data_IF_437430684234
#
_entry.id   IF_437430684234
#
_cell.length_a   1.000
_cell.length_b   1.000
_cell.length_c   1.000
_cell.angle_alpha   90.00
_cell.angle_beta   90.00
_cell.angle_gamma   90.00
#
_symmetry.space_group_name_H-M   'P 1'
#
loop_
_entity.id
_entity.type
_entity.pdbx_description
1 polymer ?
#
# COMPACT_ATOMS: atom_id res chain seq x y z
N UNK A 1 13.07 -1.80 16.21
CA UNK A 1 13.91 -1.28 14.97
C UNK A 1 14.49 -2.41 14.18
N UNK A 2 13.32 -3.06 13.24
CA UNK A 2 13.44 -4.34 12.59
C UNK A 2 15.37 -4.68 11.68
N UNK A 3 15.41 -5.62 11.89
CA UNK A 3 16.36 -6.33 11.24
C UNK A 3 16.76 -5.95 10.28
N UNK A 4 15.51 -6.13 9.09
CA UNK A 4 15.42 -5.35 8.10
C UNK A 4 16.36 -4.35 7.61
N UNK A 5 15.51 -3.27 8.32
CA UNK A 5 16.41 -1.83 8.15
C UNK A 5 17.96 -1.79 8.53
N UNK A 6 18.59 -2.78 9.28
CA UNK A 6 19.96 -2.87 9.39
C UNK A 6 20.53 -3.82 8.04
N UNK A 7 20.02 -4.61 7.63
CA UNK A 7 20.15 -5.05 6.40
C UNK A 7 20.23 -3.86 4.91
N UNK A 8 19.08 -3.32 4.93
CA UNK A 8 18.93 -2.22 3.64
C UNK A 8 20.16 -1.31 3.95
N UNK A 9 20.87 -0.72 5.51
CA UNK A 9 21.91 0.31 5.72
C UNK A 9 23.11 -0.25 4.95
N UNK A 10 23.20 -1.48 5.23
CA UNK A 10 24.63 -2.09 4.69
C UNK A 10 24.87 -2.20 3.66
N UNK A 11 23.36 -2.77 2.67
CA UNK A 11 23.80 -2.66 1.30
C UNK A 11 23.86 -1.57 0.68
N UNK A 12 22.95 0.14 1.22
CA UNK A 12 23.27 0.97 0.55
C UNK A 12 25.09 1.45 0.59
N UNK A 13 25.58 1.21 2.07
CA UNK A 13 26.84 1.45 2.18
C UNK A 13 27.65 0.84 1.29
N UNK A 14 27.24 -0.38 0.84
CA UNK A 14 27.75 -1.38 -0.13
C UNK A 14 27.69 -1.00 -1.67
N UNK A 15 26.56 -0.50 -2.16
CA UNK A 15 26.70 0.06 -3.72
C UNK A 15 27.16 1.42 -3.77
N UNK A 16 26.91 2.45 -2.21
CA UNK A 16 27.87 3.53 -2.60
C UNK A 16 29.09 3.33 -2.72
N UNK A 17 30.02 2.36 -2.07
CA UNK A 17 31.29 2.10 -1.97
C UNK A 17 31.81 1.55 -2.95
N UNK A 18 30.87 0.68 -3.80
CA UNK A 18 31.34 0.04 -4.85
C UNK A 18 31.19 1.08 -6.57
N UNK A 19 30.85 2.25 -5.70
CA UNK A 19 30.67 3.35 -7.33
C UNK A 19 29.80 3.36 -8.02
N UNK A 20 28.67 2.82 -7.59
CA UNK A 20 27.89 2.21 -9.06
C UNK A 20 28.31 1.42 -10.00
N UNK A 21 29.36 0.81 -10.18
CA UNK A 21 30.11 0.03 -11.42
C UNK A 21 30.15 -1.07 -10.87
N UNK A 22 29.69 -1.70 -10.29
CA UNK A 22 29.37 -3.02 -9.72
C UNK A 22 27.97 -3.21 -10.25
N UNK A 23 27.43 -2.98 -11.14
CA UNK A 23 26.75 -3.59 -11.68
C UNK A 23 26.73 -5.05 -11.30
N UNK A 24 25.79 -5.73 -10.37
CA UNK A 24 25.59 -6.84 -9.65
C UNK A 24 24.12 -7.34 -9.72
N UNK A 25 23.70 -7.33 -11.50
CA UNK A 25 22.66 -7.81 -11.68
C UNK A 25 21.93 -8.96 -10.81
N UNK A 26 22.30 -9.80 -9.99
CA UNK A 26 21.31 -10.10 -9.16
C UNK A 26 21.02 -9.58 -7.91
N UNK A 27 21.57 -8.75 -7.49
CA UNK A 27 21.87 -7.78 -6.28
C UNK A 27 20.22 -6.88 -6.97
N UNK A 28 20.66 -5.84 -7.55
CA UNK A 28 19.29 -5.38 -8.79
C UNK A 28 18.16 -5.84 -8.99
N UNK A 29 18.32 -7.63 -9.52
CA UNK A 29 17.28 -8.17 -9.61
C UNK A 29 16.42 -8.64 -8.34
N UNK A 30 17.21 -9.02 -7.60
CA UNK A 30 16.63 -9.53 -5.96
C UNK A 30 15.87 -8.66 -5.51
N UNK A 31 16.50 -7.14 -5.79
CA UNK A 31 15.93 -6.29 -5.16
C UNK A 31 14.44 -6.04 -5.80
N UNK A 32 14.71 -5.69 -7.05
CA UNK A 32 13.20 -5.46 -7.49
C UNK A 32 12.13 -6.56 -7.58
N UNK A 33 12.95 -7.80 -7.73
CA UNK A 33 11.85 -8.97 -7.12
C UNK A 33 11.23 -8.96 -5.73
N UNK A 34 11.80 -8.21 -5.11
CA UNK A 34 11.49 -8.13 -3.64
C UNK A 34 10.23 -6.93 -3.80
N UNK A 35 10.86 -6.06 -3.94
CA UNK A 35 9.91 -4.69 -4.11
C UNK A 35 8.69 -5.04 -4.91
N UNK A 36 9.00 -5.77 -6.15
CA UNK A 36 7.76 -6.78 -7.07
C UNK A 36 6.74 -7.31 -6.21
N UNK A 37 7.78 -8.29 -5.46
CA UNK A 37 6.27 -9.07 -4.23
C UNK A 37 5.74 -8.65 -3.51
N UNK A 38 6.54 -7.49 -2.73
CA UNK A 38 5.62 -6.38 -1.74
C UNK A 38 4.36 -5.65 -2.49
N UNK A 39 4.55 -4.73 -3.51
CA UNK A 39 3.57 -4.29 -4.25
C UNK A 39 2.73 -5.27 -4.79
N UNK A 40 2.72 -6.29 -5.29
CA UNK A 40 1.68 -7.20 -5.59
C UNK A 40 0.87 -8.34 -4.65
N UNK A 41 1.65 -8.26 -2.97
CA UNK A 41 0.73 -8.21 -1.84
C UNK A 41 0.11 -7.32 -1.61
N UNK A 42 0.66 -5.99 -1.25
CA UNK A 42 -0.24 -5.40 -0.76
C UNK A 42 -1.49 -4.88 -2.11
N UNK A 43 -1.27 -5.05 -3.16
CA UNK A 43 -2.63 -4.83 -4.37
C UNK A 43 -3.34 -5.75 -3.94
N UNK A 44 -3.13 -6.58 -3.63
CA UNK A 44 -3.78 -8.45 -3.55
C UNK A 44 -4.75 -7.43 -2.27
N UNK A 45 -3.86 -7.07 -1.18
CA UNK A 45 -4.50 -7.38 -0.27
C UNK A 45 -6.15 -5.70 -0.27
N UNK A 46 -5.43 -5.09 -1.26
CA UNK A 46 -6.39 -3.85 -1.37
C UNK A 46 -7.71 -4.01 -2.35
N UNK A 47 -7.27 -5.13 -3.08
CA UNK A 47 -8.40 -5.47 -4.49
C UNK A 47 -9.38 -6.48 -3.54
N UNK A 48 -9.21 -6.90 -2.75
CA UNK A 48 -9.99 -7.70 -1.55
C UNK A 48 -10.44 -6.52 -0.59
N UNK A 49 -10.25 -5.92 -0.64
CA UNK A 49 -11.11 -4.89 0.39
C UNK A 49 -11.86 -3.88 -0.30
N UNK A 50 -11.29 -3.35 -1.22
CA UNK A 50 -12.79 -2.98 -2.59
C UNK A 50 -13.48 -3.65 -2.97
N UNK A 51 -13.39 -4.79 -2.98
CA UNK A 51 -14.50 -6.18 -3.24
C UNK A 51 -15.46 -6.17 -2.01
N UNK A 52 -15.06 -5.81 -1.02
CA UNK A 52 -15.53 -5.93 -0.01
C UNK A 52 -16.92 -4.27 0.19
N UNK A 53 -15.74 -3.07 0.26
CA UNK A 53 -16.33 -2.27 0.20
C UNK A 53 -17.82 -2.27 -1.30
N UNK A 54 -17.52 -2.80 -2.26
CA UNK A 54 -18.35 -2.91 -3.15
C UNK A 54 -19.66 -3.84 -2.59
N UNK A 55 -19.60 -4.97 -1.71
CA UNK A 55 -20.64 -5.16 -1.08
C UNK A 55 -21.62 -4.62 -0.48
N UNK A 56 -20.76 -3.18 0.49
CA UNK A 56 -21.38 -2.49 1.24
C UNK A 56 -22.47 -1.52 0.16
N UNK A 57 -21.71 -1.15 -0.64
CA UNK A 57 -22.32 -0.24 -1.91
C UNK A 57 -23.46 -0.87 -2.45
N UNK A 58 -23.98 -2.03 -2.59
CA UNK A 58 -24.74 -2.55 -3.30
C UNK A 58 -25.71 -3.02 -1.84
N UNK A 59 -25.43 -3.32 -0.81
CA UNK A 59 -26.38 -3.17 0.22
C UNK A 59 -26.94 -2.19 0.72
N UNK A 60 -26.09 -0.76 0.53
CA UNK A 60 -27.08 0.31 1.37
C UNK A 60 -27.31 0.97 -0.05
N UNK A 61 -27.15 1.02 -1.62
CA UNK A 61 -27.14 1.56 -2.21
C UNK A 61 -26.62 2.71 -2.58
N UNK A 62 -25.62 3.20 -1.75
CA UNK A 62 -24.72 3.96 -1.40
C UNK A 62 -23.07 4.11 -1.77
N UNK A 63 -22.54 4.77 -2.72
CA UNK A 63 -21.41 4.44 -2.71
C UNK A 63 -20.25 4.65 -1.56
N UNK A 64 -19.55 4.35 -1.49
CA UNK A 64 -18.24 4.57 -0.50
C UNK A 64 -18.04 5.84 -0.13
N UNK A 65 -17.24 6.51 -1.41
CA UNK A 65 -17.02 7.94 -1.05
C UNK A 65 -18.08 9.10 -0.68
N UNK A 66 -19.48 8.79 -0.54
CA UNK A 66 -20.69 9.56 -0.50
C UNK A 66 -20.85 8.99 1.07
N UNK A 67 -20.76 7.51 1.47
CA UNK A 67 -20.57 7.09 2.95
C UNK A 67 -20.12 7.40 3.62
N UNK A 68 -18.81 7.78 3.03
CA UNK A 68 -17.59 8.22 3.88
C UNK A 68 -17.90 9.48 4.47
N UNK A 69 -18.12 10.56 3.55
CA UNK A 69 -18.17 11.73 4.06
C UNK A 69 -19.15 12.15 4.77
N UNK A 70 -20.58 11.59 4.55
CA UNK A 70 -21.58 11.38 5.73
C UNK A 70 -21.40 10.86 7.23
N UNK A 71 -20.68 10.04 7.24
CA UNK A 71 -20.13 8.74 8.01
C UNK A 71 -19.51 10.39 8.98
N UNK A 72 -17.84 11.32 8.30
CA UNK A 72 -17.47 12.07 9.16
C UNK A 72 -18.15 13.25 9.69
N UNK A 73 -19.54 13.54 8.97
CA UNK A 73 -20.28 14.49 9.19
C UNK A 73 -21.19 13.97 10.39
N UNK A 74 -21.03 12.66 11.10
CA UNK A 74 -22.29 12.31 11.96
C UNK A 74 -23.71 11.78 11.57
N UNK A 75 -23.57 12.44 10.19
CA UNK A 75 -24.80 11.75 9.71
C UNK A 75 -25.47 10.37 9.30
N UNK A 76 -24.28 9.77 9.56
CA UNK A 76 -25.03 8.24 10.13
C UNK A 76 -25.23 7.72 11.04
N UNK A 77 -26.01 6.94 11.46
CA UNK A 77 -26.25 6.33 12.46
C UNK A 77 -25.20 5.00 13.22
N UNK A 78 -25.04 4.89 14.63
CA UNK A 78 -24.19 4.22 15.25
C UNK A 78 -24.07 2.18 15.07
N UNK A 79 -24.80 1.89 13.49
CA UNK A 79 -24.87 1.01 12.41
C UNK A 79 -23.29 -0.14 12.40
N UNK A 80 -23.07 -1.23 13.36
CA UNK A 80 -21.79 -1.78 13.00
C UNK A 80 -21.28 -2.25 11.86
N UNK A 81 -22.23 -2.21 10.44
CA UNK A 81 -22.26 -1.79 9.39
C UNK A 81 -21.16 -0.77 8.68
N UNK A 82 -21.53 0.43 9.38
CA UNK A 82 -20.65 1.69 9.44
C UNK A 82 -19.88 2.08 9.66
N UNK A 83 -20.01 1.36 10.91
CA UNK A 83 -18.22 1.42 11.16
C UNK A 83 -17.34 0.37 10.84
N UNK A 84 -17.84 -1.07 10.24
CA UNK A 84 -16.84 -1.81 9.48
C UNK A 84 -16.86 -0.89 8.21
N UNK A 85 -17.68 -0.91 7.24
CA UNK A 85 -17.20 0.29 6.50
C UNK A 85 -16.68 1.22 6.35
N UNK A 86 -16.67 2.26 7.57
CA UNK A 86 -15.34 3.19 7.45
C UNK A 86 -13.94 2.54 7.78
N UNK A 87 -13.37 1.50 8.83
CA UNK A 87 -12.43 1.13 9.00
C UNK A 87 -11.82 0.46 7.92
N UNK A 88 -12.86 -0.18 6.72
CA UNK A 88 -12.35 -0.67 5.62
C UNK A 88 -12.02 0.26 4.42
N UNK A 89 -12.31 1.23 4.20
CA UNK A 89 -12.29 2.69 3.87
C UNK A 89 -10.84 2.79 4.36
N UNK A 90 -10.56 3.15 5.30
CA UNK A 90 -9.05 3.52 6.34
C UNK A 90 -8.07 2.57 5.51
N UNK A 91 -8.32 0.92 5.66
CA UNK A 91 -7.66 0.20 5.67
C UNK A 91 -7.23 0.59 3.83
N UNK A 92 -7.76 0.39 3.52
CA UNK A 92 -7.72 0.81 1.75
C UNK A 92 -6.68 2.11 1.56
N UNK A 93 -6.92 2.89 2.29
CA UNK A 93 -6.12 4.43 2.14
C UNK A 93 -4.95 3.87 2.53
N UNK A 94 -4.76 2.97 3.60
CA UNK A 94 -3.24 2.86 4.33
C UNK A 94 -2.61 2.01 3.12
N UNK A 95 -3.21 1.21 2.67
CA UNK A 95 -2.45 0.01 1.60
C UNK A 95 -2.00 1.43 0.37
N UNK A 96 -3.20 1.96 -0.07
CA UNK A 96 -2.58 2.80 -1.36
C UNK A 96 -1.30 3.87 -0.74
N UNK A 97 -1.03 4.80 0.37
CA UNK A 97 -0.18 5.24 1.38
C UNK A 97 1.43 4.39 0.50
N UNK A 98 0.63 2.82 1.17
CA UNK A 98 2.34 2.16 1.52
C UNK A 98 2.58 1.90 0.02
N UNK A 99 1.73 1.54 -1.08
CA UNK A 99 1.96 1.63 -2.35
C UNK A 99 2.68 2.14 -3.26
N UNK A 100 2.15 3.72 -2.37
CA UNK A 100 2.95 5.03 -3.21
C UNK A 100 4.31 4.94 -3.03
N UNK A 101 4.52 4.65 -1.39
CA UNK A 101 5.70 4.88 -0.98
C UNK A 101 6.43 3.54 -1.53
N UNK A 102 5.92 2.35 -2.04
CA UNK A 102 6.89 1.51 -3.26
C UNK A 102 6.87 1.73 -4.71
N UNK A 103 6.09 2.82 -5.25
CA UNK A 103 5.96 2.98 -6.75
C UNK A 103 6.61 4.44 -6.99
N UNK A 104 7.21 5.11 -6.10
CA UNK A 104 8.34 6.25 -6.30
C UNK A 104 9.79 5.92 -6.40
N UNK A 105 9.96 4.89 -6.54
CA UNK A 105 11.46 4.29 -7.40
C UNK A 105 11.58 5.13 -9.03
N UNK A 106 10.30 4.70 -9.72
CA UNK A 106 10.31 4.36 -10.88
C UNK A 106 10.34 6.02 -11.55
N UNK A 107 10.90 7.00 -11.25
CA UNK A 107 10.90 8.03 -12.21
C UNK A 107 11.77 9.32 -11.63
N UNK A 108 13.37 8.52 -12.07
CA UNK A 108 14.64 9.13 -12.26
C UNK A 108 15.71 8.61 -12.55
N UNK A 109 15.18 7.96 -13.45
CA UNK A 109 16.13 7.41 -14.76
C UNK A 109 15.69 7.32 -16.50
N UNK A 110 15.68 9.13 -16.57
CA UNK A 110 15.57 9.06 -18.27
C UNK A 110 16.36 10.13 -18.16
#
# INVERSE_FOLDING_TARGET
MSAVLGKLKQLEKYVTLTGGTSHDPVLELALGKLVSREAIQLERQKARLQAQLEIFEQQYGMNTDVFYARFEQGELGDKMDFIEWAATCEMVGNLEKQLAALGTEKSDLQ
#
